data_IF_951239000994
#
_entry.id   IF_951239000994
#
_cell.length_a   1.000
_cell.length_b   1.000
_cell.length_c   1.000
_cell.angle_alpha   90.00
_cell.angle_beta   90.00
_cell.angle_gamma   90.00
#
_symmetry.space_group_name_H-M   'P 1'
#
loop_
_entity.id
_entity.type
_entity.pdbx_description
1 polymer ?
#
# COMPACT_ATOMS: atom_id res chain seq x y z
N UNK A 1 -3.42 11.75 24.78
CA UNK A 1 -3.20 12.16 23.68
C UNK A 1 -4.29 10.91 22.58
N UNK A 2 -4.86 11.65 21.94
CA UNK A 2 -6.11 10.93 21.27
C UNK A 2 -5.14 10.78 19.80
N UNK A 3 -5.87 9.12 19.27
CA UNK A 3 -5.10 8.86 17.73
C UNK A 3 -6.12 9.79 17.00
N UNK A 4 -5.82 10.56 15.77
CA UNK A 4 -6.84 10.62 14.86
C UNK A 4 -6.89 9.80 13.83
N UNK A 5 -7.78 9.51 13.52
CA UNK A 5 -9.08 8.16 12.85
C UNK A 5 -7.92 8.08 11.75
N UNK A 6 -7.08 8.81 10.87
CA UNK A 6 -6.76 8.14 9.35
C UNK A 6 -5.25 7.06 9.88
N UNK A 7 -5.10 7.97 11.38
CA UNK A 7 -3.90 7.16 11.76
C UNK A 7 -4.28 5.73 12.52
N UNK A 8 -5.46 5.99 13.43
CA UNK A 8 -6.17 4.89 13.66
C UNK A 8 -6.12 3.53 12.91
N UNK A 9 -6.81 4.05 11.64
CA UNK A 9 -7.32 2.79 10.64
C UNK A 9 -5.94 2.39 10.17
N UNK A 10 -4.98 2.88 9.71
CA UNK A 10 -3.62 2.74 9.58
C UNK A 10 -3.00 2.15 10.40
N UNK A 11 -3.20 2.56 11.47
CA UNK A 11 -2.82 1.36 12.54
C UNK A 11 -3.58 -0.37 12.76
N UNK A 12 -4.54 -0.15 12.27
CA UNK A 12 -5.50 -1.26 12.30
C UNK A 12 -4.59 -2.11 10.77
N UNK A 13 -4.83 -1.39 9.76
CA UNK A 13 -3.99 -2.41 8.36
C UNK A 13 -2.20 -2.71 9.06
N UNK A 14 -1.61 -1.80 9.44
CA UNK A 14 -0.44 -2.33 9.84
C UNK A 14 -0.53 -3.25 10.92
N UNK A 15 -1.66 -3.77 11.69
CA UNK A 15 -1.76 -4.82 12.06
C UNK A 15 -2.03 -5.76 11.97
N UNK A 16 -3.26 -5.32 11.18
CA UNK A 16 -3.83 -6.66 9.72
C UNK A 16 -2.19 -7.31 9.40
N UNK A 17 -1.60 -6.41 8.50
CA UNK A 17 -0.34 -7.58 8.01
C UNK A 17 0.83 -7.97 8.88
N UNK A 18 0.95 -7.99 10.21
CA UNK A 18 1.32 -8.97 10.94
C UNK A 18 0.81 -10.15 11.01
N UNK A 19 -0.68 -10.53 10.64
CA UNK A 19 -1.24 -12.07 10.42
C UNK A 19 -0.13 -12.63 8.70
N UNK A 20 0.11 -11.93 7.82
CA UNK A 20 0.66 -12.12 6.82
C UNK A 20 1.60 -13.33 7.18
N UNK A 21 1.47 -14.13 6.37
CA UNK A 21 2.69 -15.83 6.52
C UNK A 21 4.06 -15.20 5.49
N UNK A 22 3.90 -14.34 4.81
CA UNK A 22 4.78 -14.19 3.56
C UNK A 22 6.23 -13.82 4.54
N UNK A 23 7.54 -14.65 4.46
CA UNK A 23 8.41 -14.08 4.78
C UNK A 23 8.81 -12.97 4.27
N UNK A 24 9.15 -12.26 3.38
CA UNK A 24 9.65 -11.19 2.62
C UNK A 24 8.79 -9.97 2.45
N UNK A 25 7.64 -9.99 2.46
CA UNK A 25 6.43 -8.74 2.49
C UNK A 25 5.44 -9.08 3.12
N UNK A 26 5.12 -8.11 4.33
CA UNK A 26 3.41 -8.69 4.66
C UNK A 26 2.84 -7.28 4.34
N UNK A 27 1.91 -7.29 3.65
CA UNK A 27 0.44 -6.27 3.94
C UNK A 27 -0.93 -6.47 4.62
N UNK A 28 -1.32 -5.49 5.19
CA UNK A 28 -2.57 -4.93 5.72
C UNK A 28 -3.24 -4.34 4.78
N UNK A 29 -4.46 -4.37 4.86
CA UNK A 29 -5.50 -3.22 4.50
C UNK A 29 -7.00 -2.92 5.56
N UNK A 30 -7.25 -2.07 6.01
CA UNK A 30 -8.41 -2.05 6.41
C UNK A 30 -9.55 -1.11 5.36
N UNK A 31 -10.94 -1.35 5.15
CA UNK A 31 -11.69 -0.78 4.63
C UNK A 31 -12.42 -0.18 5.43
N UNK A 32 -13.00 1.08 5.42
CA UNK A 32 -14.03 1.70 6.33
C UNK A 32 -14.78 2.81 5.83
N UNK A 33 -16.04 2.61 5.95
CA UNK A 33 -17.45 3.77 5.20
C UNK A 33 -17.21 5.29 5.54
N UNK A 34 -18.03 5.74 4.77
CA UNK A 34 -17.81 7.38 5.23
C UNK A 34 -18.22 7.76 6.70
N UNK A 35 -18.99 6.37 7.91
CA UNK A 35 -19.37 7.03 8.86
C UNK A 35 -18.40 6.59 9.96
N UNK A 36 -17.26 6.56 9.21
CA UNK A 36 -16.03 5.99 10.25
C UNK A 36 -15.98 4.70 11.20
N UNK A 37 -16.97 3.38 10.09
CA UNK A 37 -16.91 2.44 10.65
C UNK A 37 -16.06 1.08 9.71
N UNK A 38 -15.37 0.38 10.50
CA UNK A 38 -14.35 -0.43 9.54
C UNK A 38 -15.57 -1.44 8.81
N UNK A 39 -15.30 -1.46 7.88
CA UNK A 39 -16.41 -2.74 6.77
C UNK A 39 -15.38 -3.89 6.64
N UNK A 40 -14.51 -4.11 6.64
CA UNK A 40 -13.67 -4.86 6.40
C UNK A 40 -12.07 -4.70 6.71
N UNK A 41 -11.44 -5.80 7.11
CA UNK A 41 -10.07 -6.35 7.24
C UNK A 41 -9.15 -7.19 6.41
N UNK A 42 -7.77 -7.05 5.58
CA UNK A 42 -7.37 -8.07 4.79
C UNK A 42 -5.62 -8.11 5.10
N UNK A 43 -4.98 -9.42 4.65
CA UNK A 43 -3.99 -9.29 4.47
C UNK A 43 -3.47 -10.20 3.71
N UNK A 44 -2.13 -10.19 3.06
CA UNK A 44 -1.54 -10.87 2.04
C UNK A 44 -1.30 -12.57 2.36
N UNK A 45 -1.91 -13.65 1.58
CA UNK A 45 -1.87 -14.59 2.04
C UNK A 45 -2.18 -15.37 1.60
N UNK A 46 -2.22 -17.18 1.00
CA UNK A 46 -2.24 -17.71 -0.11
C UNK A 46 -4.01 -17.99 0.19
N UNK A 47 -4.52 -18.37 -0.82
CA UNK A 47 -6.11 -18.53 -0.67
C UNK A 47 -6.64 -19.68 0.05
N UNK A 48 -7.54 -19.03 1.18
CA UNK A 48 -8.20 -20.26 2.08
C UNK A 48 -8.33 -21.22 2.07
N UNK A 49 -8.13 -22.04 2.75
CA UNK A 49 -8.20 -23.72 2.51
C UNK A 49 -6.75 -24.31 1.76
N UNK A 50 -5.83 -23.37 1.66
CA UNK A 50 -4.55 -24.13 0.93
C UNK A 50 -3.64 -24.51 2.15
N UNK A 51 -2.64 -24.88 2.65
CA UNK A 51 -1.35 -24.97 3.08
C UNK A 51 -0.32 -24.28 3.02
N UNK A 52 0.04 -23.51 3.87
CA UNK A 52 1.05 -21.89 3.56
C UNK A 52 2.25 -23.19 3.74
N UNK A 53 2.30 -24.35 3.93
CA UNK A 53 3.62 -25.11 3.97
C UNK A 53 4.29 -25.87 2.45
N UNK A 54 2.89 -25.99 1.81
CA UNK A 54 2.99 -26.48 0.37
C UNK A 54 2.98 -25.71 -0.64
N UNK A 55 2.13 -24.59 -0.67
CA UNK A 55 2.42 -23.39 -1.55
C UNK A 55 3.70 -22.68 -1.52
N UNK A 56 4.17 -22.12 -2.26
CA UNK A 56 5.35 -21.37 -2.43
C UNK A 56 5.42 -19.93 -2.31
N UNK A 57 6.33 -19.77 -1.20
CA UNK A 57 6.96 -18.24 -0.96
C UNK A 57 7.82 -17.65 -1.85
N UNK A 58 8.70 -18.22 -2.55
CA UNK A 58 9.65 -17.61 -3.45
C UNK A 58 9.25 -16.63 -4.15
N UNK A 59 10.36 -15.78 -4.54
CA UNK A 59 9.64 -14.71 -5.29
C UNK A 59 10.67 -14.54 -6.94
N UNK A 60 11.70 -14.93 -7.03
CA UNK A 60 12.91 -15.11 -7.99
C UNK A 60 13.36 -16.57 -8.52
N UNK A 61 12.59 -17.40 -8.81
CA UNK A 61 12.80 -18.80 -9.05
C UNK A 61 13.30 -18.72 -10.36
N UNK A 62 13.38 -19.63 -11.32
CA UNK A 62 13.34 -19.75 -12.13
C UNK A 62 12.13 -20.61 -12.81
N UNK A 63 11.73 -21.17 -12.36
CA UNK A 63 10.05 -22.19 -12.39
C UNK A 63 8.76 -21.26 -11.81
N UNK A 64 7.93 -19.96 -12.38
CA UNK A 64 6.74 -19.19 -11.93
C UNK A 64 6.14 -20.61 -11.00
N UNK A 65 5.73 -21.54 -11.53
CA UNK A 65 4.92 -22.41 -10.23
C UNK A 65 5.43 -22.13 -8.80
N UNK A 66 7.29 -21.92 -8.56
CA UNK A 66 7.71 -22.29 -7.44
C UNK A 66 8.02 -21.03 -7.05
N UNK A 67 7.33 -19.70 -7.60
CA UNK A 67 6.97 -18.55 -6.95
C UNK A 67 5.52 -18.45 -6.24
N UNK A 68 5.94 -17.53 -5.35
CA UNK A 68 4.26 -16.87 -4.68
C UNK A 68 3.38 -16.36 -5.86
N UNK A 69 3.56 -15.61 -6.42
CA UNK A 69 3.18 -14.98 -7.44
C UNK A 69 1.52 -15.47 -7.73
N UNK A 70 1.72 -16.53 -8.67
CA UNK A 70 0.10 -17.10 -9.13
C UNK A 70 -0.50 -17.48 -7.55
N UNK A 71 0.14 -18.03 -6.57
CA UNK A 71 -1.30 -18.12 -6.22
C UNK A 71 -1.06 -17.19 -4.31
N UNK A 72 -0.47 -15.95 -3.84
CA UNK A 72 -0.95 -15.22 -3.45
C UNK A 72 -1.59 -14.54 -3.58
N UNK A 73 -2.73 -13.86 -2.64
CA UNK A 73 -3.80 -13.09 -2.61
C UNK A 73 -3.36 -11.47 -2.09
N UNK A 74 -3.40 -10.57 -2.71
CA UNK A 74 -3.52 -9.36 -1.97
C UNK A 74 -3.97 -9.02 -0.71
N UNK A 75 -3.67 -8.11 -0.03
CA UNK A 75 -4.39 -8.16 1.14
C UNK A 75 -5.47 -6.77 1.06
N UNK A 76 -5.71 -5.94 -0.45
CA UNK A 76 -6.92 -5.42 -0.50
C UNK A 76 -7.79 -6.27 -1.55
N UNK A 77 -7.72 -7.04 -1.62
CA UNK A 77 -8.45 -7.95 -2.64
C UNK A 77 -9.10 -9.05 -1.33
N UNK A 78 -8.44 -9.21 -0.65
CA UNK A 78 -9.00 -10.04 0.34
C UNK A 78 -9.76 -9.26 1.64
N UNK A 79 -9.80 -7.94 1.42
CA UNK A 79 -10.24 -7.48 2.21
C UNK A 79 -11.76 -7.02 1.87
N UNK A 80 -11.24 -6.74 0.35
CA UNK A 80 -12.97 -6.42 -0.67
C UNK A 80 -13.59 -7.75 -0.39
N UNK A 81 -12.87 -9.27 -0.47
CA UNK A 81 -13.45 -10.44 -0.10
C UNK A 81 -14.25 -10.78 0.86
N UNK A 82 -13.63 -10.36 1.82
CA UNK A 82 -14.30 -10.32 3.55
C UNK A 82 -15.36 -9.26 3.45
N UNK A 83 -15.54 -8.57 2.72
CA UNK A 83 -16.94 -7.14 2.93
C UNK A 83 -18.10 -7.87 2.22
N UNK A 84 -19.14 -7.34 2.71
CA UNK A 84 -20.87 -7.39 2.35
C UNK A 84 -20.74 -6.58 1.65
N UNK A 85 -21.02 -7.15 0.02
CA UNK A 85 -21.68 -6.58 -0.79
C UNK A 85 -22.46 -5.08 -1.51
N UNK A 86 -23.26 -4.48 -0.40
CA UNK A 86 -23.90 -4.32 -0.05
C UNK A 86 -23.33 -2.77 0.71
N UNK A 87 -21.96 -3.01 1.52
CA UNK A 87 -21.45 -1.77 2.30
C UNK A 87 -20.42 -0.88 1.48
N UNK A 88 -19.91 -1.50 0.34
CA UNK A 88 -18.57 -0.89 -0.38
C UNK A 88 -18.46 0.04 -0.87
N UNK A 89 -20.26 0.76 -0.99
CA UNK A 89 -20.26 1.94 -1.74
C UNK A 89 -19.90 3.58 -1.28
N UNK A 90 -19.32 4.14 -1.91
CA UNK A 90 -18.41 5.02 -0.63
C UNK A 90 -17.31 5.08 0.14
N UNK A 91 -16.79 3.90 0.42
CA UNK A 91 -15.87 3.44 1.28
C UNK A 91 -14.30 3.93 1.06
N UNK A 92 -13.73 4.25 2.04
CA UNK A 92 -12.27 4.29 1.52
C UNK A 92 -11.44 3.47 2.20
N UNK A 93 -10.28 2.94 1.98
CA UNK A 93 -8.99 1.81 2.33
C UNK A 93 -8.00 1.86 2.45
N UNK A 94 -7.44 2.08 3.79
CA UNK A 94 -6.13 2.38 4.14
C UNK A 94 -5.22 0.82 4.48
N UNK A 95 -4.02 0.95 3.46
CA UNK A 95 -2.81 0.12 2.96
C UNK A 95 -1.98 -0.34 3.86
N UNK A 96 -1.31 -0.80 4.40
CA UNK A 96 -0.15 -0.87 5.26
C UNK A 96 1.24 -2.11 4.94
N UNK A 97 2.02 -1.65 4.72
CA UNK A 97 3.37 -2.45 4.01
C UNK A 97 4.33 -2.64 5.29
N UNK A 98 4.63 -3.90 5.74
CA UNK A 98 5.45 -3.75 6.98
C UNK A 98 6.93 -3.96 5.40
N UNK A 99 8.29 -3.45 6.58
CA UNK A 99 9.80 -2.98 5.57
C UNK A 99 9.28 -2.41 4.63
N UNK A 100 8.24 -1.29 4.12
CA UNK A 100 8.63 -0.81 3.09
C UNK A 100 7.68 0.35 3.51
N UNK A 101 8.32 1.57 3.42
CA UNK A 101 7.56 3.31 4.47
C UNK A 101 6.34 3.15 3.60
N UNK A 102 5.14 3.81 4.12
CA UNK A 102 3.99 4.31 3.63
C UNK A 102 4.20 4.75 1.64
N UNK A 103 4.08 4.36 0.27
CA UNK A 103 4.09 4.79 -0.58
C UNK A 103 2.83 5.62 -1.32
N UNK A 104 1.79 5.67 -0.46
CA UNK A 104 0.41 6.61 -0.85
C UNK A 104 0.63 7.71 0.13
N UNK A 105 0.62 8.75 -0.75
CA UNK A 105 0.31 10.29 -0.02
C UNK A 105 -1.11 10.23 0.68
N UNK A 106 -2.47 9.61 0.40
CA UNK A 106 -3.70 9.91 0.40
C UNK A 106 -4.42 8.96 1.28
N UNK A 107 -3.45 7.65 0.87
CA UNK A 107 -3.68 6.63 1.89
C UNK A 107 -4.79 5.62 1.56
N UNK A 108 -5.86 6.23 0.54
CA UNK A 108 -7.23 5.87 -0.23
C UNK A 108 -6.47 4.86 -1.76
N UNK A 109 -7.52 3.78 -1.66
CA UNK A 109 -7.71 3.34 -3.43
C UNK A 109 -7.57 4.36 -3.86
N UNK A 110 -6.85 4.54 -5.22
CA UNK A 110 -7.66 5.01 -6.36
C UNK A 110 -8.85 4.04 -7.35
N UNK A 111 -10.28 5.54 -7.13
CA UNK A 111 -11.48 4.65 -7.91
C UNK A 111 -10.87 4.56 -9.21
N UNK A 112 -12.01 3.68 -9.75
CA UNK A 112 -11.79 3.20 -11.92
C UNK A 112 -12.14 4.64 -11.84
N UNK A 113 -13.31 5.84 -11.72
CA UNK A 113 -13.25 6.70 -12.10
C UNK A 113 -12.38 8.11 -11.69
N UNK A 114 -11.54 7.83 -11.05
CA UNK A 114 -10.65 9.03 -10.41
C UNK A 114 -9.39 8.80 -11.61
N UNK A 115 -10.37 9.60 -12.60
CA UNK A 115 -8.89 10.28 -13.91
C UNK A 115 -7.79 11.19 -13.77
N UNK A 116 -7.64 11.54 -12.19
CA UNK A 116 -6.00 12.68 -11.59
C UNK A 116 -5.42 11.78 -11.05
N UNK A 117 -5.76 10.09 -10.57
CA UNK A 117 -4.56 9.46 -10.20
C UNK A 117 -3.53 9.39 -11.02
N UNK A 118 -2.36 9.52 -10.43
CA UNK A 118 -1.10 8.93 -10.68
C UNK A 118 0.27 8.90 -10.14
N UNK A 119 0.35 7.71 -10.75
CA UNK A 119 2.00 6.74 -10.14
C UNK A 119 3.13 7.52 -10.61
N UNK A 120 4.06 8.32 -9.61
CA UNK A 120 5.54 9.10 -9.87
C UNK A 120 6.64 8.18 -9.51
N UNK A 121 7.07 7.27 -10.38
CA UNK A 121 8.35 6.51 -10.21
C UNK A 121 9.48 7.18 -10.49
N UNK A 122 9.94 8.01 -9.44
CA UNK A 122 11.51 8.42 -9.25
C UNK A 122 12.60 7.52 -8.97
N UNK A 123 13.58 7.52 -10.65
CA UNK A 123 14.77 6.53 -10.49
C UNK A 123 16.11 7.18 -9.37
N UNK A 124 16.87 6.43 -9.02
CA UNK A 124 17.48 6.83 -8.10
C UNK A 124 19.16 6.25 -9.33
N UNK A 125 19.89 7.33 -8.89
CA UNK A 125 20.78 8.17 -9.52
C UNK A 125 21.92 7.86 -8.86
N UNK A 126 23.02 6.87 -9.61
CA UNK A 126 24.14 7.08 -8.91
C UNK A 126 25.14 8.33 -8.58
N UNK A 127 25.11 9.35 -7.42
CA UNK A 127 25.73 10.61 -7.63
C UNK A 127 26.98 11.05 -8.12
N UNK A 128 27.91 10.01 -9.05
CA UNK A 128 29.29 10.25 -9.44
C UNK A 128 29.15 9.49 -11.01
N UNK A 129 28.25 9.03 -11.35
CA UNK A 129 28.62 8.69 -12.80
C UNK A 129 27.31 9.22 -13.11
N UNK A 130 26.21 9.51 -12.78
CA UNK A 130 24.63 10.11 -13.71
C UNK A 130 24.42 9.04 -14.23
N UNK A 131 24.06 7.85 -14.29
CA UNK A 131 23.78 6.86 -14.26
C UNK A 131 22.24 6.13 -13.30
N UNK A 132 21.41 5.76 -13.88
CA UNK A 132 20.23 5.01 -12.84
C UNK A 132 20.90 3.98 -12.37
N UNK A 133 20.11 3.69 -11.53
CA UNK A 133 20.88 2.41 -10.97
C UNK A 133 20.20 1.40 -10.82
N UNK A 134 19.09 0.97 -11.66
CA UNK A 134 18.17 0.09 -11.50
C UNK A 134 16.97 0.28 -10.02
N UNK A 135 17.08 0.52 -8.86
CA UNK A 135 16.28 0.87 -8.17
C UNK A 135 14.92 2.47 -8.38
N UNK A 136 13.92 1.97 -7.98
CA UNK A 136 12.96 3.28 -8.09
C UNK A 136 12.66 3.40 -6.70
N UNK A 137 12.17 4.50 -6.78
CA UNK A 137 10.87 4.93 -5.71
C UNK A 137 9.52 5.41 -6.70
N UNK A 138 8.36 5.09 -5.31
CA UNK A 138 7.06 4.34 -6.15
C UNK A 138 6.34 6.01 -5.39
N UNK A 139 5.99 7.09 -6.09
CA UNK A 139 5.14 7.54 -5.52
C UNK A 139 3.40 7.58 -5.80
N UNK A 140 2.35 7.14 -5.32
CA UNK A 140 1.16 7.60 -5.70
C UNK A 140 0.68 8.86 -5.13
N UNK A 141 -0.22 8.98 -6.33
CA UNK A 141 -0.67 10.59 -5.82
C UNK A 141 -2.28 10.34 -5.85
N UNK A 142 -3.27 10.57 -5.54
CA UNK A 142 -4.36 10.59 -6.04
C UNK A 142 -5.85 11.23 -4.93
N UNK A 143 -7.27 11.18 -5.72
CA UNK A 143 -8.04 11.36 -4.93
C UNK A 143 -7.80 13.08 -4.77
N UNK A 144 -8.09 13.77 -3.68
CA UNK A 144 -8.39 15.14 -3.29
C UNK A 144 -7.26 16.17 -2.98
N UNK A 145 -6.06 15.23 -2.81
CA UNK A 145 -4.79 16.06 -3.03
C UNK A 145 -4.63 16.09 -4.72
N UNK A 146 -4.88 15.64 -5.33
CA UNK A 146 -4.53 16.71 -6.51
C UNK A 146 -5.63 17.35 -6.43
N UNK A 147 -6.93 17.14 -6.46
CA UNK A 147 -7.81 18.19 -6.77
C UNK A 147 -8.11 19.61 -5.77
N UNK A 148 -7.60 19.61 -4.94
CA UNK A 148 -6.89 20.86 -3.96
C UNK A 148 -5.79 21.79 -4.58
N UNK A 149 -4.88 21.11 -5.08
CA UNK A 149 -3.79 21.53 -5.23
C UNK A 149 -2.55 21.28 -4.59
N UNK A 150 -2.05 20.35 -3.46
CA UNK A 150 -1.72 19.61 -2.53
C UNK A 150 -0.90 18.77 -2.52
N UNK A 151 -0.58 18.32 -4.22
CA UNK A 151 0.18 17.23 -5.01
C UNK A 151 1.71 18.04 -4.91
N UNK A 152 1.81 19.04 -4.22
CA UNK A 152 3.46 19.60 -4.40
C UNK A 152 3.83 19.36 -2.87
N UNK A 153 2.55 19.77 -1.99
CA UNK A 153 3.32 19.47 -0.59
C UNK A 153 3.67 18.18 -0.25
N UNK A 154 2.63 17.13 -0.83
CA UNK A 154 2.40 15.84 -0.84
C UNK A 154 3.97 15.04 -0.78
N UNK A 155 4.22 15.31 -2.11
CA UNK A 155 5.29 15.25 -2.74
C UNK A 155 6.76 15.47 -1.73
N UNK A 156 6.43 16.72 -1.34
CA UNK A 156 7.71 17.20 -0.57
C UNK A 156 7.90 16.53 0.85
N UNK A 157 6.48 16.09 1.40
CA UNK A 157 7.02 15.09 2.65
C UNK A 157 7.12 13.98 2.61
N UNK A 158 6.45 13.33 1.47
CA UNK A 158 6.88 12.02 0.94
C UNK A 158 8.56 11.94 0.54
N UNK A 159 9.05 12.70 -0.09
CA UNK A 159 10.29 12.87 -0.51
C UNK A 159 10.92 13.27 0.76
N UNK A 160 11.00 14.17 1.63
CA UNK A 160 11.71 14.38 3.03
C UNK A 160 11.37 13.19 3.61
N UNK A 161 10.80 11.91 3.91
CA UNK A 161 10.21 10.92 4.80
C UNK A 161 11.31 9.91 4.27
N UNK A 162 11.29 9.62 2.91
CA UNK A 162 12.12 8.94 1.87
C UNK A 162 13.70 9.46 2.18
N UNK A 163 14.04 10.63 2.36
CA UNK A 163 15.61 11.02 2.74
C UNK A 163 15.75 11.78 1.44
N UNK A 164 14.98 11.37 -0.01
CA UNK A 164 15.79 12.04 -1.12
C UNK A 164 15.26 13.73 -1.38
N UNK A 165 14.80 14.21 0.37
CA UNK A 165 15.39 15.88 0.39
C UNK A 165 15.62 16.32 1.71
N UNK A 166 16.11 17.13 1.89
CA UNK A 166 17.07 17.42 3.07
C UNK A 166 15.24 17.84 4.39
N UNK A 167 15.97 17.84 5.48
CA UNK A 167 14.57 17.65 6.53
C UNK A 167 14.05 19.22 6.55
N UNK A 168 15.37 20.20 6.25
CA UNK A 168 15.05 21.41 6.02
C UNK A 168 14.06 21.91 5.38
N UNK A 169 13.73 21.35 4.24
CA UNK A 169 12.86 22.04 3.05
C UNK A 169 11.89 22.14 3.41
N UNK A 170 11.56 23.67 3.29
CA UNK A 170 10.07 24.03 3.70
C UNK A 170 9.14 23.97 2.33
#
# INVERSE_FOLDING_TARGET
>A
MTLDMESFFMGIACLSSKRSKDPVTQVGACIVNSSGIIVSTGYNGMPVGCDDNVLPWGKNLPNVLETKHPFVCHAELNALLNASTSELSGCSTEVCKTNLGNTSASSRIVSAKDHASVQIEIAKVNPVTGKMTGDTEKYAISGAIRRMGESDDSINRLAVRSGLMPKDFN
#
